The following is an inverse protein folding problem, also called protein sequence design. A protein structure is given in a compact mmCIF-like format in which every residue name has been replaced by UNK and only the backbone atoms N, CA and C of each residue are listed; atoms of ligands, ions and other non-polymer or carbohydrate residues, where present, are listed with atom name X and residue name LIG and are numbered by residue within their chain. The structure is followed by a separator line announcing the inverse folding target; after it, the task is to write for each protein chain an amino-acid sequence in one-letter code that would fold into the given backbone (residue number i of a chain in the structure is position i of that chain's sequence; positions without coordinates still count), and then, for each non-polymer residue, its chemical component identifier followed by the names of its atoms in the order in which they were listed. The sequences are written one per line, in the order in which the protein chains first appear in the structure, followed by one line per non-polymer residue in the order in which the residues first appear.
data_IF_513688787378
#
_entry.id   IF_513688787378
#
_cell.length_a   1.000
_cell.length_b   1.000
_cell.length_c   1.000
_cell.angle_alpha   90.00
_cell.angle_beta   90.00
_cell.angle_gamma   90.00
#
_symmetry.space_group_name_H-M   'P 1'
#
loop_
_entity.id
_entity.type
_entity.pdbx_description
1 polymer ?
#
# COMPACT_ATOMS: atom_id res chain seq x y z
N UNK A 1 12.34 -24.03 1.81
CA UNK A 1 11.21 -23.25 2.48
C UNK A 1 10.83 -21.99 1.62
N UNK A 2 9.88 -21.79 1.19
CA UNK A 2 9.30 -20.61 0.29
C UNK A 2 8.28 -19.95 1.70
N UNK A 3 8.83 -19.08 2.44
CA UNK A 3 7.60 -18.19 2.79
C UNK A 3 7.00 -17.65 1.69
N UNK A 4 5.63 -18.00 2.00
CA UNK A 4 4.64 -17.05 1.33
C UNK A 4 4.51 -15.21 1.28
N UNK A 5 4.68 -15.08 0.23
CA UNK A 5 4.89 -13.37 0.71
C UNK A 5 3.44 -12.82 0.39
N UNK A 6 2.82 -12.28 1.72
CA UNK A 6 1.72 -11.48 1.80
C UNK A 6 1.36 -10.75 0.19
N UNK A 7 0.14 -11.04 -0.13
CA UNK A 7 -0.82 -10.06 -1.24
C UNK A 7 -0.97 -8.73 -0.01
N UNK A 8 -0.45 -7.70 -0.37
CA UNK A 8 -0.74 -6.74 0.48
C UNK A 8 -1.45 -5.91 -0.28
N UNK A 9 -2.81 -5.35 -0.56
CA UNK A 9 -3.11 -4.10 -1.30
C UNK A 9 -3.47 -2.99 -0.32
N UNK A 10 -2.96 -1.70 -0.54
CA UNK A 10 -3.27 -0.24 0.02
C UNK A 10 -4.34 0.17 -0.92
N UNK A 11 -5.29 0.20 -0.46
CA UNK A 11 -6.34 1.19 -0.49
C UNK A 11 -6.00 2.47 -0.14
N UNK A 12 -5.78 3.59 -1.62
CA UNK A 12 -5.22 5.38 -1.13
C UNK A 12 -6.17 6.20 -1.48
N UNK A 13 -6.18 7.68 -1.26
CA UNK A 13 -6.40 8.94 -1.82
C UNK A 13 -5.67 9.70 -1.96
N UNK A 14 -5.09 10.79 -2.61
CA UNK A 14 -4.37 11.54 -3.59
C UNK A 14 -3.92 12.66 -1.98
N UNK A 15 -5.01 12.90 -1.10
CA UNK A 15 -5.27 13.95 -0.48
C UNK A 15 -5.13 13.39 1.53
N UNK A 16 -4.40 11.84 1.32
CA UNK A 16 -4.72 11.08 2.63
C UNK A 16 -2.67 11.09 2.89
N UNK A 17 -2.67 12.17 3.60
CA UNK A 17 -1.32 11.76 5.03
C UNK A 17 -0.93 10.21 5.14
N UNK A 18 -1.82 9.91 5.77
CA UNK A 18 -1.87 8.63 6.20
C UNK A 18 -1.69 7.45 5.42
N UNK A 19 -2.45 7.69 4.15
CA UNK A 19 -1.67 6.63 3.26
C UNK A 19 -0.55 6.57 2.73
N UNK A 20 0.43 7.58 2.49
CA UNK A 20 1.59 7.83 2.07
C UNK A 20 2.70 7.29 3.20
N UNK A 21 2.10 7.18 4.67
CA UNK A 21 2.81 6.90 5.62
C UNK A 21 2.82 5.30 5.58
N UNK A 22 1.80 4.77 5.32
CA UNK A 22 2.12 3.71 5.27
C UNK A 22 2.60 2.75 4.24
N UNK A 23 2.23 3.30 2.74
CA UNK A 23 3.08 2.90 1.25
C UNK A 23 4.89 3.12 1.62
N UNK A 24 5.30 4.24 2.62
CA UNK A 24 6.49 4.54 3.00
C UNK A 24 7.14 3.33 3.94
N UNK A 25 6.17 2.87 5.29
CA UNK A 25 6.62 1.92 5.59
C UNK A 25 6.72 0.55 5.11
N UNK A 26 5.95 0.16 4.14
CA UNK A 26 6.08 -0.86 3.42
C UNK A 26 7.23 -1.26 2.55
N UNK A 27 7.29 0.20 2.08
CA UNK A 27 8.51 -0.20 0.88
C UNK A 27 9.90 0.10 2.00
N UNK A 28 9.71 0.28 3.02
CA UNK A 28 11.11 0.67 4.07
C UNK A 28 10.91 -1.19 4.18
N UNK A 29 10.28 -1.87 4.65
CA UNK A 29 10.88 -3.05 4.98
C UNK A 29 10.52 -3.70 4.02
N UNK A 30 10.38 -3.54 2.50
CA UNK A 30 10.94 -4.45 1.61
C UNK A 30 9.53 -5.20 0.82
N UNK A 31 8.24 -4.86 1.44
CA UNK A 31 6.96 -5.68 1.30
C UNK A 31 6.79 -5.28 -0.37
N UNK A 32 6.31 -5.94 -1.09
CA UNK A 32 5.38 -5.66 -2.46
C UNK A 32 3.77 -5.44 -1.91
N UNK A 33 3.49 -4.32 -2.55
CA UNK A 33 2.21 -3.75 -2.20
C UNK A 33 1.46 -3.27 -3.20
N UNK A 34 0.30 -3.68 -3.69
CA UNK A 34 -0.33 -2.88 -4.62
C UNK A 34 -1.18 -1.26 -4.35
N UNK A 35 -1.02 -0.56 -4.94
CA UNK A 35 -1.82 0.52 -4.67
C UNK A 35 -2.69 0.88 -5.50
N UNK A 36 -4.09 1.41 -4.86
CA UNK A 36 -5.22 0.84 -5.47
C UNK A 36 -6.07 3.13 -5.10
N UNK A 37 -5.83 3.58 -5.98
CA UNK A 37 -6.66 5.08 -5.58
C UNK A 37 -8.29 4.81 -5.50
N UNK A 38 -8.61 5.15 -4.46
CA UNK A 38 -9.95 4.96 -4.62
C UNK A 38 -10.56 6.25 -4.72
N UNK A 39 -9.91 7.64 -4.83
CA UNK A 39 -10.54 9.28 -5.05
C UNK A 39 -11.56 9.26 -6.71
N UNK A 40 -11.13 8.01 -7.21
CA UNK A 40 -11.95 8.21 -8.57
C UNK A 40 -13.59 7.12 -8.59
N UNK A 41 -14.01 7.15 -7.68
CA UNK A 41 -15.19 6.47 -7.79
C UNK A 41 -16.02 7.18 -6.92
N UNK A 42 -15.69 8.16 -6.66
CA UNK A 42 -16.91 9.57 -5.88
C UNK A 42 -17.70 10.07 -7.01
#
# INVERSE_FOLDING_TARGET
MQKSVPRIIVFSTPSCPWCNRVKRYLKEKGFRYRDIDVSKDE
#
